data_IF_851724653737
#
_entry.id   IF_851724653737
#
_cell.length_a   1.000
_cell.length_b   1.000
_cell.length_c   1.000
_cell.angle_alpha   90.00
_cell.angle_beta   90.00
_cell.angle_gamma   90.00
#
_symmetry.space_group_name_H-M   'P 1'
#
loop_
_entity.id
_entity.type
_entity.pdbx_description
1 polymer ?
#
# COMPACT_ATOMS: atom_id res chain seq x y z
N UNK A 1 -9.84 -16.27 17.82
CA UNK A 1 -10.28 -14.59 17.81
C UNK A 1 -8.67 -13.79 17.84
N UNK A 2 -8.80 -13.39 16.64
CA UNK A 2 -7.67 -11.98 16.65
C UNK A 2 -7.63 -11.13 17.57
N UNK A 3 -6.66 -10.92 18.59
CA UNK A 3 -6.39 -10.03 19.66
C UNK A 3 -6.82 -8.84 18.86
N UNK A 4 -7.75 -7.94 19.12
CA UNK A 4 -8.15 -6.39 18.59
C UNK A 4 -6.50 -5.48 18.27
N UNK A 5 -5.96 -5.14 19.99
CA UNK A 5 -4.87 -4.85 20.13
C UNK A 5 -3.16 -4.84 19.20
N UNK A 6 -3.56 -6.15 19.10
CA UNK A 6 -2.42 -6.98 18.12
C UNK A 6 -2.53 -6.22 16.83
N UNK A 7 -3.94 -5.89 16.49
CA UNK A 7 -4.44 -5.70 15.02
C UNK A 7 -4.28 -4.71 14.50
N UNK A 8 -4.60 -3.58 15.51
CA UNK A 8 -4.41 -2.22 15.23
C UNK A 8 -2.76 -1.98 15.62
N UNK A 9 -1.86 -2.63 16.44
CA UNK A 9 -0.42 -2.62 16.48
C UNK A 9 0.09 -2.89 14.90
N UNK A 10 -0.29 -4.20 14.74
CA UNK A 10 -0.06 -4.16 12.74
C UNK A 10 -0.23 -3.47 12.05
N UNK A 11 -1.27 -2.48 11.85
CA UNK A 11 -1.64 -1.44 10.98
C UNK A 11 -0.72 -0.62 11.28
N UNK A 12 -0.57 0.17 12.82
CA UNK A 12 0.14 1.38 12.86
C UNK A 12 1.49 0.59 12.47
N UNK A 13 1.90 0.19 12.48
CA UNK A 13 3.58 -0.74 12.24
C UNK A 13 3.62 -0.44 10.78
N UNK A 14 2.77 -1.48 10.01
CA UNK A 14 2.85 -1.67 8.59
C UNK A 14 2.60 -0.29 8.10
N UNK A 15 2.10 0.17 8.25
CA UNK A 15 1.43 1.81 7.49
C UNK A 15 2.77 2.63 8.01
N UNK A 16 3.19 2.90 9.08
CA UNK A 16 4.43 3.41 9.50
C UNK A 16 5.56 2.95 8.43
N UNK A 17 5.52 1.68 8.31
CA UNK A 17 6.87 1.46 7.35
C UNK A 17 6.86 1.41 6.15
N UNK A 18 5.46 1.51 5.66
CA UNK A 18 4.87 1.63 4.28
C UNK A 18 4.88 3.38 3.74
N UNK A 19 4.91 4.36 4.89
CA UNK A 19 5.39 6.07 4.39
C UNK A 19 6.79 6.09 4.64
N UNK A 20 8.06 5.29 5.22
CA UNK A 20 8.67 5.15 5.52
C UNK A 20 9.68 4.85 4.03
N UNK A 21 8.93 3.48 3.32
CA UNK A 21 9.19 3.00 2.42
C UNK A 21 8.74 4.17 1.14
N UNK A 22 8.43 4.92 0.72
CA UNK A 22 7.55 6.27 0.32
C UNK A 22 8.60 7.39 0.17
N UNK A 23 9.22 7.61 1.69
CA UNK A 23 9.49 8.87 2.22
C UNK A 23 11.52 8.41 1.37
N UNK A 24 12.00 7.40 1.30
CA UNK A 24 13.07 7.07 0.75
C UNK A 24 12.90 6.13 -1.05
N UNK A 25 12.28 6.39 -1.26
CA UNK A 25 11.58 6.04 -2.47
C UNK A 25 12.77 6.63 -3.74
N UNK A 26 13.87 5.79 -4.29
CA UNK A 26 14.25 6.58 -5.40
C UNK A 26 13.07 6.73 -6.29
N UNK A 27 13.25 7.67 -7.39
CA UNK A 27 12.96 7.52 -8.83
C UNK A 27 13.00 6.87 -9.65
N UNK A 28 12.56 5.76 -10.53
CA UNK A 28 13.00 4.95 -11.66
C UNK A 28 14.30 5.37 -12.68
N UNK A 29 14.06 7.03 -12.70
CA UNK A 29 15.28 7.54 -13.92
C UNK A 29 16.39 7.93 -13.00
N UNK A 30 16.20 7.78 -11.38
CA UNK A 30 17.28 8.09 -10.85
C UNK A 30 18.74 6.43 -10.83
N UNK A 31 17.49 5.94 -11.08
CA UNK A 31 19.18 3.98 -11.40
C UNK A 31 19.61 4.14 -12.78
N UNK A 32 19.05 5.12 -13.56
CA UNK A 32 20.21 4.88 -14.73
C UNK A 32 20.87 6.04 -15.19
N UNK A 33 20.21 7.57 -14.70
CA UNK A 33 20.86 9.00 -15.15
C UNK A 33 21.78 9.13 -13.94
N UNK A 34 21.67 8.99 -12.54
CA UNK A 34 21.79 9.79 -11.41
C UNK A 34 23.77 9.16 -11.39
N UNK A 35 24.59 8.32 -12.00
CA UNK A 35 25.92 8.21 -12.19
C UNK A 35 26.38 7.06 -10.79
N UNK A 36 24.99 6.98 -9.84
CA UNK A 36 25.47 6.69 -9.03
C UNK A 36 24.65 5.26 -8.71
N UNK A 37 24.45 4.23 -9.48
CA UNK A 37 24.10 2.99 -10.02
C UNK A 37 23.86 2.39 -8.48
N UNK A 38 24.86 1.68 -7.72
CA UNK A 38 25.03 0.84 -6.83
C UNK A 38 24.40 1.35 -5.70
N UNK A 39 24.37 2.59 -5.49
CA UNK A 39 24.32 3.48 -4.09
C UNK A 39 22.19 3.56 -4.55
N UNK A 40 21.62 3.76 -5.55
CA UNK A 40 20.37 3.93 -5.72
C UNK A 40 19.91 3.07 -5.88
N UNK A 41 20.67 1.51 -6.22
CA UNK A 41 20.01 0.26 -6.50
C UNK A 41 19.99 -0.58 -5.01
N UNK A 42 20.84 -0.45 -4.22
CA UNK A 42 20.94 -0.66 -2.77
C UNK A 42 19.64 -0.08 -2.12
N UNK A 43 19.65 1.50 -2.05
CA UNK A 43 18.62 1.66 -1.03
C UNK A 43 16.77 1.13 -2.20
N UNK A 44 17.08 1.46 -3.72
CA UNK A 44 15.86 0.84 -3.99
C UNK A 44 15.58 -0.58 -3.81
N UNK A 45 16.74 -1.79 -3.32
CA UNK A 45 16.00 -2.99 -3.14
C UNK A 45 15.66 -2.91 -1.45
N UNK A 46 16.36 -2.18 -0.65
CA UNK A 46 16.27 -2.06 0.85
C UNK A 46 14.94 -1.31 1.48
N UNK A 47 14.47 -0.46 0.51
CA UNK A 47 12.91 0.27 0.84
C UNK A 47 11.82 -0.80 0.16
N UNK A 48 12.22 -1.35 -0.85
CA UNK A 48 11.29 -2.33 -1.69
C UNK A 48 11.08 -3.46 -0.77
N UNK A 49 12.11 -4.23 -0.07
CA UNK A 49 12.43 -5.31 0.84
C UNK A 49 11.21 -4.61 1.90
N UNK A 50 11.45 -3.59 2.71
CA UNK A 50 10.72 -3.24 3.53
C UNK A 50 9.19 -3.35 2.88
N UNK A 51 9.07 -2.64 2.24
CA UNK A 51 7.81 -2.92 1.63
C UNK A 51 6.90 -4.03 1.81
N UNK A 52 7.48 -4.93 1.03
CA UNK A 52 7.66 -6.64 1.40
C UNK A 52 6.90 -7.00 2.30
N UNK A 53 7.79 -6.45 3.55
CA UNK A 53 7.78 -7.25 5.18
C UNK A 53 6.54 -6.32 5.78
N UNK A 54 5.76 -5.18 5.21
CA UNK A 54 4.96 -4.46 5.76
C UNK A 54 3.67 -5.07 5.42
N UNK A 55 3.72 -5.73 3.86
CA UNK A 55 2.27 -6.06 3.16
C UNK A 55 1.62 -7.30 4.36
N UNK A 56 2.11 -8.36 4.53
CA UNK A 56 1.19 -9.08 5.66
C UNK A 56 1.21 -8.70 6.76
N UNK A 57 2.27 -7.84 7.41
CA UNK A 57 1.72 -7.33 8.50
C UNK A 57 0.63 -6.82 8.74
N UNK A 58 0.32 -5.55 7.31
CA UNK A 58 -0.94 -4.63 7.56
C UNK A 58 -2.36 -5.64 7.08
N UNK A 59 -1.95 -6.71 6.40
CA UNK A 59 -2.74 -7.53 5.89
C UNK A 59 -3.38 -8.41 7.33
N UNK A 60 -2.45 -8.46 7.68
CA UNK A 60 -3.34 -9.15 9.56
C UNK A 60 -3.55 -8.27 10.42
N UNK A 61 -3.64 -7.25 10.25
CA UNK A 61 -4.63 -6.16 10.95
C UNK A 61 -5.78 -5.79 10.41
N UNK A 62 -6.05 -5.64 8.84
CA UNK A 62 -7.41 -5.89 8.14
C UNK A 62 -7.93 -7.00 8.47
N UNK A 63 -7.27 -8.20 8.40
CA UNK A 63 -7.93 -9.28 9.22
C UNK A 63 -8.54 -9.11 10.50
N UNK A 64 -7.88 -8.34 11.67
CA UNK A 64 -8.35 -7.78 12.69
C UNK A 64 -9.82 -6.77 12.44
N UNK A 65 -9.59 -6.19 11.54
CA UNK A 65 -10.01 -5.04 11.27
C UNK A 65 -11.72 -5.79 10.53
N UNK A 66 -11.63 -6.77 9.59
CA UNK A 66 -12.82 -7.71 9.07
C UNK A 66 -13.25 -8.22 10.36
N UNK A 67 -12.44 -8.83 11.26
CA UNK A 67 -13.17 -9.90 12.56
C UNK A 67 -14.21 -8.91 13.19
N UNK A 68 -13.54 -7.97 13.60
CA UNK A 68 -14.51 -7.01 14.45
C UNK A 68 -15.81 -6.23 13.61
N UNK A 69 -15.79 -5.87 12.44
CA UNK A 69 -16.49 -5.69 11.25
C UNK A 69 -17.73 -6.86 10.78
N UNK A 70 -17.44 -8.09 11.01
CA UNK A 70 -17.79 -8.81 9.93
C UNK A 70 -19.29 -9.44 11.21
N UNK A 71 -19.41 -8.79 12.31
CA UNK A 71 -20.84 -9.69 12.81
C UNK A 71 -22.42 -8.98 12.12
N UNK A 72 -22.38 -7.58 11.77
CA UNK A 72 -23.02 -7.11 11.09
C UNK A 72 -23.31 -7.19 9.51
N UNK A 73 -22.30 -7.34 8.95
CA UNK A 73 -21.47 -6.67 7.72
C UNK A 73 -21.11 -7.79 6.21
N UNK A 74 -21.55 -8.00 5.93
CA UNK A 74 -20.87 -8.87 4.57
C UNK A 74 -19.85 -7.89 4.10
N UNK A 75 -19.96 -6.90 3.43
CA UNK A 75 -19.38 -5.67 3.07
C UNK A 75 -17.82 -5.58 3.64
N UNK A 76 -17.45 -5.70 4.84
CA UNK A 76 -15.92 -6.52 5.55
C UNK A 76 -15.62 -7.39 5.06
N UNK A 77 -16.23 -8.80 5.01
CA UNK A 77 -15.30 -9.57 3.77
C UNK A 77 -15.11 -8.97 2.47
N UNK A 78 -16.03 -8.41 1.80
CA UNK A 78 -15.78 -8.10 0.25
C UNK A 78 -14.36 -7.30 0.59
N UNK A 79 -14.14 -6.17 1.34
CA UNK A 79 -13.72 -5.29 1.82
C UNK A 79 -12.41 -5.96 1.97
N UNK A 80 -11.88 -6.91 2.87
CA UNK A 80 -11.03 -7.81 2.77
C UNK A 80 -10.45 -8.61 1.55
N UNK A 81 -11.33 -9.34 0.72
CA UNK A 81 -10.70 -9.82 -0.63
C UNK A 81 -10.36 -8.82 -1.32
N UNK A 82 -10.94 -7.68 -1.40
CA UNK A 82 -10.52 -6.30 -2.63
C UNK A 82 -9.30 -5.97 -1.83
N UNK A 83 -8.74 -6.05 -0.29
CA UNK A 83 -7.37 -5.41 0.12
C UNK A 83 -6.43 -6.67 -0.17
N UNK A 84 -7.28 -8.07 -0.59
CA UNK A 84 -6.50 -8.79 -0.70
C UNK A 84 -5.59 -8.80 -1.83
N UNK A 85 -6.50 -8.99 -3.14
CA UNK A 85 -5.98 -8.33 -4.14
C UNK A 85 -5.17 -7.28 -4.41
N UNK A 86 -5.77 -5.91 -3.90
CA UNK A 86 -4.38 -4.73 -3.64
C UNK A 86 -3.66 -5.17 -3.00
N UNK A 87 -2.81 -5.97 -2.26
CA UNK A 87 -1.80 -6.59 -1.40
C UNK A 87 -0.45 -7.33 -2.94
N UNK A 88 -1.35 -8.69 -3.16
CA UNK A 88 -1.04 -9.02 -4.15
C UNK A 88 -0.56 -8.23 -5.50
N UNK A 89 -1.28 -7.44 -5.90
CA UNK A 89 -0.63 -6.36 -6.65
C UNK A 89 0.23 -5.41 -6.18
N UNK A 90 0.24 -4.97 -5.15
CA UNK A 90 1.20 -4.08 -4.79
C UNK A 90 2.86 -4.76 -4.47
N UNK A 91 2.57 -5.76 -4.10
CA UNK A 91 3.72 -7.05 -4.01
C UNK A 91 4.44 -6.83 -5.21
N UNK A 92 3.83 -7.35 -6.19
CA UNK A 92 4.34 -7.39 -7.63
C UNK A 92 4.93 -6.04 -7.96
N UNK A 93 4.11 -4.78 -8.11
CA UNK A 93 4.72 -3.69 -7.96
C UNK A 93 6.04 -3.71 -7.38
N UNK A 94 6.00 -3.52 -6.48
CA UNK A 94 7.56 -3.80 -5.32
C UNK A 94 8.49 -4.66 -5.92
N UNK A 95 8.08 -5.79 -6.66
CA UNK A 95 9.31 -6.92 -7.06
C UNK A 95 9.73 -6.48 -8.21
N UNK A 96 8.84 -6.09 -9.08
CA UNK A 96 9.32 -5.54 -10.52
C UNK A 96 10.44 -4.20 -10.01
N UNK A 97 9.89 -3.15 -9.22
CA UNK A 97 10.52 -1.93 -9.04
C UNK A 97 12.02 -1.90 -8.36
N UNK A 98 11.90 -3.25 -7.55
CA UNK A 98 12.82 -2.95 -6.42
C UNK A 98 13.96 -4.04 -6.59
N UNK A 99 13.25 -5.41 -7.06
CA UNK A 99 14.47 -6.57 -7.46
C UNK A 99 14.55 -6.87 -9.08
N UNK A 100 13.72 -6.99 -9.66
CA UNK A 100 13.98 -6.71 -11.14
C UNK A 100 14.46 -5.73 -12.16
N UNK A 101 14.27 -4.67 -11.35
CA UNK A 101 14.43 -3.20 -12.33
C UNK A 101 16.05 -2.94 -12.15
N UNK A 102 16.85 -3.08 -10.71
CA UNK A 102 18.02 -2.82 -10.53
C UNK A 102 18.97 -4.01 -11.64
N UNK A 103 18.49 -5.26 -11.75
CA UNK A 103 19.12 -6.63 -12.39
C UNK A 103 19.30 -5.89 -14.31
N UNK A 104 17.90 -5.72 -14.21
CA UNK A 104 18.03 -5.35 -15.77
C UNK A 104 18.95 -3.82 -16.23
N UNK A 105 18.48 -3.27 -15.43
CA UNK A 105 19.46 -1.51 -15.43
C UNK A 105 20.91 -2.12 -15.70
N UNK A 106 21.14 -2.81 -14.82
CA UNK A 106 22.52 -3.32 -14.41
C UNK A 106 23.43 -3.88 -15.79
N UNK A 107 22.59 -5.01 -16.28
CA UNK A 107 22.57 -5.29 -17.98
C UNK A 107 22.65 -4.73 -19.08
N UNK A 108 21.51 -3.45 -18.97
CA UNK A 108 21.42 -2.02 -19.82
C UNK A 108 22.93 -1.46 -19.87
N UNK A 109 23.09 -1.76 -18.76
CA UNK A 109 24.68 -0.57 -18.79
C UNK A 109 25.78 -0.75 -18.92
N UNK A 110 26.16 -1.96 -18.76
CA UNK A 110 27.02 -3.08 -19.30
C UNK A 110 27.10 -3.80 -20.08
N UNK A 111 26.48 -3.51 -21.07
CA UNK A 111 25.93 -4.83 -22.14
C UNK A 111 26.46 -3.95 -23.46
N UNK A 112 27.22 -4.55 -24.18
CA UNK A 112 27.28 -4.50 -25.72
C UNK A 112 26.04 -3.90 -26.57
N UNK A 113 26.74 -3.12 -27.36
CA UNK A 113 25.54 -2.07 -28.48
C UNK A 113 24.46 -3.05 -28.61
N UNK A 114 24.76 -4.33 -29.50
CA UNK A 114 23.36 -5.33 -29.88
C UNK A 114 22.27 -5.73 -28.78
N UNK A 115 23.03 -5.51 -27.34
CA UNK A 115 22.07 -6.47 -26.33
C UNK A 115 21.66 -5.37 -25.66
N UNK A 116 22.37 -3.88 -25.45
CA UNK A 116 21.93 -2.81 -25.05
C UNK A 116 20.24 -2.41 -25.27
N UNK A 117 19.90 -2.75 -26.29
CA UNK A 117 18.65 -2.45 -26.91
C UNK A 117 17.33 -3.33 -26.59
N UNK A 118 17.85 -4.60 -26.19
CA UNK A 118 17.22 -5.91 -25.86
C UNK A 118 16.76 -5.48 -24.53
N UNK A 119 17.87 -4.98 -23.52
CA UNK A 119 17.91 -4.90 -22.09
C UNK A 119 17.29 -3.25 -21.90
N UNK A 120 17.01 -2.44 -22.77
CA UNK A 120 15.95 -1.44 -22.32
C UNK A 120 14.63 -1.75 -22.93
N UNK A 121 14.50 -2.63 -23.59
CA UNK A 121 13.14 -2.89 -24.12
C UNK A 121 12.32 -3.46 -22.32
N UNK A 122 13.37 -4.41 -22.07
CA UNK A 122 12.91 -5.36 -20.64
C UNK A 122 12.81 -4.10 -19.83
N UNK A 123 13.92 -3.22 -19.83
CA UNK A 123 13.68 -2.38 -18.72
C UNK A 123 12.39 -1.27 -18.40
N UNK A 124 11.86 -0.79 -19.57
CA UNK A 124 10.38 0.07 -20.48
C UNK A 124 9.28 -1.08 -20.03
N UNK A 125 9.18 -2.41 -19.96
CA UNK A 125 8.39 -3.50 -20.08
C UNK A 125 8.12 -3.68 -18.76
N UNK A 126 9.63 -3.31 -17.86
CA UNK A 126 9.14 -3.89 -15.90
C UNK A 126 8.92 -3.01 -15.68
N UNK A 127 9.10 -1.39 -16.22
CA UNK A 127 8.24 0.46 -15.50
C UNK A 127 6.80 -0.28 -15.66
N UNK A 128 6.28 -0.62 -17.23
CA UNK A 128 5.01 -0.49 -17.68
C UNK A 128 4.17 -1.98 -16.79
N UNK A 129 4.48 -2.58 -16.76
CA UNK A 129 4.06 -3.37 -15.40
C UNK A 129 3.84 -3.20 -14.25
N UNK A 130 5.22 -2.32 -13.57
CA UNK A 130 4.97 -1.72 -12.06
C UNK A 130 3.76 -0.95 -12.30
N UNK A 131 3.70 -0.22 -13.14
CA UNK A 131 2.60 1.16 -13.55
C UNK A 131 1.27 0.08 -13.45
N UNK A 132 1.32 -0.71 -14.41
CA UNK A 132 -0.50 -1.92 -14.10
C UNK A 132 -0.69 -2.26 -13.00
N UNK A 133 0.36 -3.20 -11.98
CA UNK A 133 -0.06 -3.56 -10.77
C UNK A 133 0.05 -2.18 -9.10
N UNK A 134 0.33 -1.12 -9.76
CA UNK A 134 0.12 -0.09 -9.08
C UNK A 134 -1.25 0.18 -9.21
N UNK A 135 -1.92 0.48 -10.52
CA UNK A 135 -3.27 1.40 -10.79
C UNK A 135 -4.19 0.17 -9.98
N UNK A 136 -3.77 -1.67 -10.33
CA UNK A 136 -4.76 -2.19 -9.81
C UNK A 136 -4.24 -2.21 -8.45
N UNK A 137 -3.25 -1.70 -7.43
CA UNK A 137 -3.18 -1.75 -5.99
C UNK A 137 -4.19 -0.27 -5.51
N UNK A 138 -4.38 0.44 -6.26
CA UNK A 138 -4.58 1.76 -5.76
C UNK A 138 -6.58 1.53 -6.10
N UNK A 139 -6.71 0.81 -7.41
CA UNK A 139 -8.28 0.68 -7.49
C UNK A 139 -9.00 -0.31 -6.45
N UNK A 140 -8.37 -1.39 -6.42
CA UNK A 140 -8.44 -2.41 -5.29
C UNK A 140 -8.57 -2.05 -3.69
N UNK A 141 -7.32 -1.34 -3.64
CA UNK A 141 -7.33 -0.82 -2.13
C UNK A 141 -8.59 0.29 -1.11
N UNK A 142 -8.69 1.47 -2.62
CA UNK A 142 -9.20 2.62 -2.15
C UNK A 142 -11.01 1.95 -2.27
N UNK A 143 -11.10 0.71 -3.04
CA UNK A 143 -12.34 -0.05 -3.27
C UNK A 143 -12.68 -0.39 -1.84
N UNK A 144 -11.61 -0.81 -1.19
CA UNK A 144 -11.54 -1.41 0.16
C UNK A 144 -11.85 -0.75 0.80
N UNK A 145 -10.82 0.18 1.38
CA UNK A 145 -11.46 1.23 2.09
C UNK A 145 -12.82 1.92 2.35
N UNK A 146 -13.28 2.09 1.52
CA UNK A 146 -14.70 2.79 0.69
C UNK A 146 -15.75 1.59 1.42
N UNK A 147 -15.58 0.31 1.32
CA UNK A 147 -16.67 -0.37 1.76
C UNK A 147 -16.60 -1.00 3.07
N UNK A 148 -15.10 -0.84 3.94
CA UNK A 148 -15.47 -0.70 5.04
C UNK A 148 -15.43 0.43 5.80
N UNK A 149 -15.78 1.76 5.23
CA UNK A 149 -15.72 2.67 5.68
C UNK A 149 -17.07 3.22 5.92
N UNK A 150 -17.98 2.52 4.27
CA UNK A 150 -19.82 1.94 4.27
C UNK A 150 -20.31 1.19 5.62
N UNK A 151 -19.55 -0.03 5.99
CA UNK A 151 -20.00 -0.77 7.40
C UNK A 151 -19.28 -0.38 8.39
N UNK A 152 -18.38 0.80 8.97
CA UNK A 152 -18.05 1.20 9.69
C UNK A 152 -19.24 2.65 10.06
N UNK A 153 -20.20 3.40 8.89
CA UNK A 153 -21.43 3.99 9.19
C UNK A 153 -22.42 2.81 9.76
N UNK A 154 -22.48 2.23 9.03
CA UNK A 154 -23.35 1.24 9.63
C UNK A 154 -23.55 0.85 10.56
N UNK A 155 -22.66 0.38 11.00
CA UNK A 155 -22.70 -0.62 12.23
C UNK A 155 -22.52 0.54 13.45
N UNK A 156 -21.67 1.34 13.46
CA UNK A 156 -21.91 2.39 14.78
C UNK A 156 -20.26 1.45 15.56
N UNK A 157 -19.57 1.11 15.43
CA UNK A 157 -18.89 0.27 15.99
C UNK A 157 -17.87 0.93 16.17
N UNK A 158 -16.79 2.14 15.14
CA UNK A 158 -16.06 3.04 15.10
C UNK A 158 -16.31 4.37 15.04
N UNK A 159 -15.67 5.29 15.25
CA UNK A 159 -15.85 6.52 15.12
C UNK A 159 -16.98 6.95 13.32
N UNK A 160 -17.62 7.43 13.38
CA UNK A 160 -18.02 7.98 12.33
C UNK A 160 -17.34 9.09 11.43
N UNK A 161 -16.20 10.01 11.96
CA UNK A 161 -14.92 10.53 11.21
C UNK A 161 -14.20 9.57 10.24
N UNK A 162 -14.13 8.28 10.87
CA UNK A 162 -13.14 7.53 10.31
C UNK A 162 -14.12 7.03 8.81
N UNK A 163 -15.11 6.75 9.04
CA UNK A 163 -16.14 6.42 7.91
C UNK A 163 -16.34 7.29 7.15
N UNK A 164 -16.24 8.80 7.73
CA UNK A 164 -16.47 9.73 6.43
C UNK A 164 -15.50 10.02 5.58
N UNK A 165 -14.30 10.16 6.37
CA UNK A 165 -12.66 10.05 6.08
C UNK A 165 -12.44 9.03 4.67
N UNK A 166 -13.01 7.79 5.20
CA UNK A 166 -13.17 6.97 3.56
C UNK A 166 -13.86 7.34 2.70
N UNK A 167 -15.09 7.04 3.00
CA UNK A 167 -15.97 7.45 2.26
C UNK A 167 -15.66 8.54 0.91
N UNK A 168 -15.00 9.94 1.15
CA UNK A 168 -14.56 11.17 1.02
C UNK A 168 -13.34 10.57 0.15
N UNK A 169 -12.36 10.22 1.04
CA UNK A 169 -10.81 10.24 0.45
C UNK A 169 -10.86 8.94 -1.00
N UNK A 170 -11.84 7.78 -0.69
CA UNK A 170 -11.36 6.67 -1.33
C UNK A 170 -12.02 6.67 -2.62
N UNK A 171 -13.32 7.67 -3.07
CA UNK A 171 -13.69 8.10 -4.36
C UNK A 171 -12.84 9.24 -5.06
N UNK A 172 -12.60 10.12 -4.19
CA UNK A 172 -11.46 11.20 -4.77
C UNK A 172 -9.90 10.82 -4.90
N UNK A 173 -9.59 9.88 -4.79
CA UNK A 173 -8.79 8.97 -5.14
C UNK A 173 -8.79 7.91 -6.21
N UNK A 174 -9.85 7.43 -6.78
CA UNK A 174 -10.33 6.72 -7.69
C UNK A 174 -10.35 7.60 -8.94
N UNK A 175 -11.06 9.04 -8.44
CA UNK A 175 -11.79 9.45 -9.95
C UNK A 175 -10.33 10.16 -10.13
N UNK A 176 -9.17 10.75 -9.14
CA UNK A 176 -8.08 11.64 -9.54
C UNK A 176 -7.03 11.01 -9.99
N UNK A 177 -7.08 9.41 -9.87
CA UNK A 177 -5.85 8.00 -10.61
C UNK A 177 -6.76 8.14 -11.72
N UNK A 178 -7.36 7.79 -11.93
CA UNK A 178 -8.59 6.89 -13.34
C UNK A 178 -9.10 8.52 -14.36
N UNK A 179 -8.84 9.35 -14.13
CA UNK A 179 -9.01 10.72 -14.85
C UNK A 179 -7.80 11.05 -15.29
N UNK A 180 -6.57 10.72 -14.58
CA UNK A 180 -5.19 11.00 -15.08
C UNK A 180 -4.89 12.35 -14.30
N UNK A 181 -5.48 12.89 -13.40
CA UNK A 181 -4.74 14.08 -12.64
C UNK A 181 -3.86 13.82 -11.63
N UNK A 182 -3.54 12.43 -11.31
CA UNK A 182 -2.86 11.98 -10.52
C UNK A 182 -1.92 10.55 -11.36
N UNK A 183 -0.93 11.01 -11.61
CA UNK A 183 0.03 9.83 -12.44
C UNK A 183 0.33 9.41 -11.19
N UNK A 184 0.63 7.61 -11.09
CA UNK A 184 1.36 7.08 -10.25
C UNK A 184 2.83 6.96 -10.31
N UNK A 185 3.71 8.00 -10.53
CA UNK A 185 4.74 8.37 -9.83
C UNK A 185 4.84 8.22 -8.88
N UNK A 186 6.36 8.29 -8.55
CA UNK A 186 6.56 8.12 -7.11
C UNK A 186 6.02 9.21 -6.13
N UNK A 187 5.88 10.56 -6.74
CA UNK A 187 5.36 11.72 -5.86
C UNK A 187 3.82 11.33 -5.84
N UNK A 188 3.15 10.89 -6.95
CA UNK A 188 1.50 11.08 -6.92
C UNK A 188 1.54 9.17 -6.20
N UNK A 189 1.87 8.42 -6.37
CA UNK A 189 2.31 7.36 -5.58
C UNK A 189 1.78 7.49 -4.21
N UNK A 190 3.05 8.20 -3.74
CA UNK A 190 2.96 8.37 -2.45
C UNK A 190 2.11 9.28 -1.67
N UNK A 191 1.35 10.40 -2.63
CA UNK A 191 -0.17 10.98 -2.14
C UNK A 191 -1.12 10.59 -1.61
N UNK A 192 -1.14 9.51 -3.01
CA UNK A 192 -2.49 7.97 -2.24
C UNK A 192 -1.91 7.09 -1.02
N UNK A 193 -0.58 6.94 -1.14
CA UNK A 193 -0.33 6.09 0.25
C UNK A 193 -0.42 6.82 1.02
N UNK A 194 -0.33 8.07 1.12
CA UNK A 194 -0.33 8.73 2.82
C UNK A 194 -2.09 9.05 2.67
N UNK A 195 -2.81 9.41 1.77
CA UNK A 195 -3.84 9.39 2.13
C UNK A 195 -5.08 8.14 2.50
N UNK A 196 -4.19 6.82 2.21
CA UNK A 196 -4.89 5.89 2.29
C UNK A 196 -4.19 5.35 3.93
N UNK A 197 -2.84 5.82 4.35
CA UNK A 197 -2.55 5.51 5.76
C UNK A 197 -3.04 6.03 6.79
N UNK A 198 -3.43 7.18 6.63
CA UNK A 198 -4.22 8.53 7.76
C UNK A 198 -5.23 7.22 8.31
N UNK A 199 -6.00 6.60 6.79
CA UNK A 199 -6.90 6.06 7.08
C UNK A 199 -6.90 4.73 8.32
N UNK A 200 -6.00 3.96 7.38
CA UNK A 200 -5.46 2.09 8.68
C UNK A 200 -4.42 2.31 9.53
N UNK A 201 -4.30 3.99 9.97
CA UNK A 201 -3.27 4.24 11.17
C UNK A 201 -4.75 4.28 11.92
N UNK A 202 -5.48 5.43 11.91
CA UNK A 202 -6.28 5.94 12.48
C UNK A 202 -7.49 4.55 12.68
N UNK A 203 -7.65 3.74 11.66
CA UNK A 203 -8.44 2.45 12.59
C UNK A 203 -7.75 1.85 13.36
N UNK A 204 -6.46 1.62 13.10
CA UNK A 204 -5.15 0.91 13.95
C UNK A 204 -5.39 0.95 15.42
N UNK A 205 -5.66 2.63 15.60
CA UNK A 205 -5.24 3.46 17.10
C UNK A 205 -6.70 3.02 18.10
N UNK A 206 -8.29 3.21 16.91
CA UNK A 206 -9.12 2.67 17.52
C UNK A 206 -9.58 1.13 17.77
N UNK A 207 -8.59 0.62 17.19
CA UNK A 207 -8.29 -1.37 17.19
C UNK A 207 -8.09 -1.32 18.38
N UNK A 208 -6.69 -0.54 19.21
CA UNK A 208 -5.70 -0.16 20.10
C UNK A 208 -6.52 -0.13 21.09
N UNK A 209 -6.82 0.86 21.04
CA UNK A 209 -7.66 1.43 22.42
C UNK A 209 -8.85 1.07 22.72
N UNK A 210 -9.59 0.37 21.62
CA UNK A 210 -11.22 -0.72 22.63
C UNK A 210 -10.58 -1.44 23.79
N UNK A 211 -10.11 -1.79 23.92
CA UNK A 211 -9.19 -2.78 25.01
C UNK A 211 -9.35 -2.04 25.94
N UNK A 212 -8.43 -0.72 26.46
CA UNK A 212 -8.41 0.04 27.39
C UNK A 212 -9.99 0.20 28.22
N UNK A 213 -10.71 0.67 27.51
CA UNK A 213 -12.20 1.24 27.83
C UNK A 213 -12.99 -0.45 28.70
N UNK A 214 -12.85 -1.39 27.95
CA UNK A 214 -12.96 -2.42 28.71
C UNK A 214 -12.47 -2.97 29.84
N UNK A 215 -11.31 -3.14 30.17
CA UNK A 215 -10.95 -3.37 31.17
C UNK A 215 -10.59 -2.22 32.41
N UNK A 216 -11.02 -0.96 31.93
CA UNK A 216 -11.16 -0.18 32.92
C UNK A 216 -12.60 0.36 33.42
N UNK A 217 -13.25 -0.57 32.75
CA UNK A 217 -15.00 -0.78 32.85
C UNK A 217 -15.21 -2.04 34.01
N UNK A 218 -14.13 -2.77 34.02
CA UNK A 218 -14.15 -4.07 34.51
C UNK A 218 -13.29 -3.87 36.26
N UNK A 219 -12.71 -2.61 36.16
CA UNK A 219 -12.51 -2.25 37.90
C UNK A 219 -13.14 -1.85 38.15
#
# INVERSE_FOLDING_TARGET
>A
MVDNRKSGLALIIGMIGTIITMAFHPTGNDLVTSGQFNHVARIGVAVHALALVCLPIIFLGCLGLYQRLAAPDRLSLAALVMYGFAAVAVMNAATLSGLVAPGVARHMLAGEPGSRDMWSVAFHLSGDLNQAFAMVFVVASSSAILLWSISILRSGIFSRALGIYGCFVAPLTLIAVLSGHIRLNVHGFGMVVLGQAIWFISGGVLLWSEKQELDAKAT
#
